data_IF_632781005900
#
_entry.id   IF_632781005900
#
_cell.length_a   1.000
_cell.length_b   1.000
_cell.length_c   1.000
_cell.angle_alpha   90.00
_cell.angle_beta   90.00
_cell.angle_gamma   90.00
#
_symmetry.space_group_name_H-M   'P 1'
#
loop_
_entity.id
_entity.type
_entity.pdbx_description
1 polymer ?
#
# COMPACT_ATOMS: atom_id res chain seq x y z
N UNK A 1 -6.88 -28.49 -28.12
CA UNK A 1 -7.31 -27.38 -27.57
C UNK A 1 -7.05 -27.36 -26.20
N UNK A 2 -5.71 -26.78 -26.13
CA UNK A 2 -5.20 -26.49 -25.22
C UNK A 2 -4.14 -24.97 -24.57
N UNK A 3 -5.09 -23.86 -24.16
CA UNK A 3 -4.99 -22.60 -23.82
C UNK A 3 -5.34 -22.27 -22.42
N UNK A 4 -4.73 -23.03 -21.45
CA UNK A 4 -5.26 -22.49 -20.01
C UNK A 4 -4.04 -22.48 -19.41
N UNK A 5 -2.25 -22.30 -19.83
CA UNK A 5 -1.19 -21.98 -18.86
C UNK A 5 -0.49 -20.80 -19.35
N UNK A 6 -1.42 -19.81 -19.61
CA UNK A 6 -0.85 -18.69 -19.80
C UNK A 6 -1.54 -17.78 -18.24
N UNK A 7 -2.37 -17.68 -18.28
CA UNK A 7 -3.26 -16.80 -17.51
C UNK A 7 -2.58 -17.29 -16.01
N UNK A 8 -2.21 -18.33 -14.85
CA UNK A 8 -1.64 -18.34 -13.79
C UNK A 8 -0.20 -18.18 -14.07
N UNK A 9 0.54 -18.34 -14.99
CA UNK A 9 2.18 -17.68 -14.42
C UNK A 9 1.78 -16.11 -14.83
N UNK A 10 0.96 -15.25 -15.36
CA UNK A 10 0.79 -13.83 -15.92
C UNK A 10 0.43 -13.60 -13.78
N UNK A 11 -0.42 -14.41 -13.76
CA UNK A 11 -0.82 -13.66 -12.33
C UNK A 11 0.24 -14.38 -11.10
N UNK A 12 0.80 -15.45 -11.10
CA UNK A 12 2.05 -15.64 -10.33
C UNK A 12 3.14 -14.69 -10.54
N UNK A 13 3.85 -13.88 -11.51
CA UNK A 13 4.60 -13.42 -12.15
C UNK A 13 4.00 -11.60 -11.33
N UNK A 14 3.09 -11.14 -11.70
CA UNK A 14 2.11 -9.90 -10.55
C UNK A 14 2.37 -9.79 -9.09
N UNK A 15 1.78 -11.59 -9.20
CA UNK A 15 1.72 -11.51 -6.91
C UNK A 15 3.23 -11.56 -6.40
N UNK A 16 4.39 -11.70 -7.63
CA UNK A 16 5.40 -12.10 -6.83
C UNK A 16 6.57 -10.17 -6.74
N UNK A 17 5.95 -9.88 -8.06
CA UNK A 17 6.01 -8.26 -7.82
C UNK A 17 5.51 -7.35 -6.87
N UNK A 18 4.11 -7.99 -6.67
CA UNK A 18 3.49 -7.14 -5.58
C UNK A 18 3.63 -7.11 -4.14
N UNK A 19 4.60 -8.31 -3.96
CA UNK A 19 4.80 -8.69 -2.60
C UNK A 19 5.96 -8.16 -2.62
N UNK A 20 7.34 -8.43 -3.13
CA UNK A 20 8.47 -7.61 -3.24
C UNK A 20 8.03 -6.35 -3.12
N UNK A 21 7.70 -5.82 -3.82
CA UNK A 21 6.90 -4.01 -3.92
C UNK A 21 6.33 -3.61 -2.30
N UNK A 22 5.18 -4.62 -2.26
CA UNK A 22 4.65 -4.34 -0.99
C UNK A 22 5.81 -4.11 0.56
N UNK A 23 6.89 -5.12 0.77
CA UNK A 23 7.95 -5.21 1.77
C UNK A 23 8.84 -4.23 1.09
N UNK A 24 9.14 -4.05 0.26
CA UNK A 24 10.03 -2.52 -0.39
C UNK A 24 9.04 -1.37 0.89
N UNK A 25 8.19 -0.82 0.35
CA UNK A 25 7.57 0.05 1.02
C UNK A 25 7.27 -0.28 2.17
N UNK A 26 7.11 -1.40 2.75
CA UNK A 26 6.93 -1.17 4.35
C UNK A 26 8.01 -1.22 4.94
N UNK A 27 9.73 -1.64 4.35
CA UNK A 27 10.70 -1.33 4.88
C UNK A 27 11.30 0.19 4.92
N UNK A 28 10.58 1.17 4.01
CA UNK A 28 10.94 2.18 3.62
C UNK A 28 9.88 2.77 5.35
N UNK A 29 8.63 2.88 4.95
CA UNK A 29 8.12 2.80 6.17
C UNK A 29 8.28 3.01 7.43
N UNK A 30 8.99 1.68 7.76
CA UNK A 30 9.75 1.28 9.28
C UNK A 30 10.85 2.35 9.13
N UNK A 31 11.57 2.65 8.66
CA UNK A 31 12.60 2.74 8.53
C UNK A 31 12.52 4.92 8.67
N UNK A 32 11.41 5.34 7.74
CA UNK A 32 11.64 7.57 7.37
C UNK A 32 9.62 7.16 7.50
N UNK A 33 9.11 6.47 8.12
CA UNK A 33 7.63 7.06 8.54
C UNK A 33 7.53 7.80 9.34
N UNK A 34 6.58 8.46 9.93
CA UNK A 34 6.17 9.91 10.18
C UNK A 34 6.13 9.36 11.51
N UNK A 35 6.44 9.69 13.14
CA UNK A 35 6.04 9.70 14.51
C UNK A 35 4.82 9.27 14.75
N UNK A 36 3.89 8.42 15.42
CA UNK A 36 2.47 8.31 15.70
C UNK A 36 1.95 10.04 15.92
N UNK A 37 2.70 10.77 16.62
CA UNK A 37 2.33 11.72 17.68
C UNK A 37 2.22 12.70 16.69
N UNK A 38 3.04 12.70 15.59
CA UNK A 38 2.35 13.65 14.23
C UNK A 38 1.11 13.50 14.08
N UNK A 39 0.22 12.68 14.25
CA UNK A 39 -1.34 12.81 13.73
C UNK A 39 -2.02 12.21 15.14
N UNK A 40 -1.74 12.54 16.18
CA UNK A 40 -2.78 12.30 17.20
C UNK A 40 -4.41 13.76 17.19
N UNK A 41 -3.44 14.29 16.35
CA UNK A 41 -5.38 14.94 15.62
C UNK A 41 -5.85 14.86 14.74
N UNK A 42 -4.98 14.13 13.58
CA UNK A 42 -5.87 13.39 12.31
C UNK A 42 -5.86 11.83 12.71
N UNK A 43 -7.29 11.76 12.74
CA UNK A 43 -7.95 10.32 12.89
C UNK A 43 -7.68 10.03 11.39
N UNK A 44 -7.79 10.14 10.62
CA UNK A 44 -7.81 9.58 9.29
C UNK A 44 -6.64 9.12 9.13
N UNK A 45 -5.28 9.64 9.28
CA UNK A 45 -4.33 9.42 9.25
C UNK A 45 -3.77 8.59 10.11
N UNK A 46 -4.21 8.61 11.37
CA UNK A 46 -3.76 7.40 12.53
C UNK A 46 -4.48 6.40 11.93
N UNK A 47 -5.49 6.34 11.81
CA UNK A 47 -6.11 4.95 11.35
C UNK A 47 -5.25 4.52 10.51
N UNK A 48 -5.45 5.05 9.13
CA UNK A 48 -4.38 4.16 8.00
C UNK A 48 -2.68 3.39 8.99
N UNK A 49 -2.56 4.60 9.78
CA UNK A 49 -0.73 4.02 10.38
C UNK A 49 -1.10 3.12 10.74
N UNK A 50 -1.92 3.00 11.70
CA UNK A 50 -2.76 1.66 12.53
C UNK A 50 -3.13 0.45 11.85
N UNK A 51 -3.54 0.46 10.87
CA UNK A 51 -3.38 -0.29 9.58
C UNK A 51 -2.48 -0.94 8.83
N UNK A 52 -1.76 0.19 8.33
CA UNK A 52 -0.37 -0.22 7.77
C UNK A 52 0.55 -1.16 9.23
N UNK A 53 0.45 -0.68 10.05
CA UNK A 53 1.30 -1.08 11.54
C UNK A 53 1.13 -3.02 11.55
N UNK A 54 -0.42 -3.24 11.54
CA UNK A 54 -1.00 -4.99 10.97
C UNK A 54 -1.03 -5.07 10.04
N UNK A 55 -1.02 -4.57 8.77
CA UNK A 55 -1.11 -5.03 7.86
C UNK A 55 -0.38 -6.25 6.96
N UNK A 56 -1.40 -7.66 6.81
CA UNK A 56 -0.85 -8.74 6.16
C UNK A 56 -1.57 -9.22 5.09
N UNK A 57 -1.28 -9.20 4.08
CA UNK A 57 -1.89 -8.98 2.67
C UNK A 57 -2.33 -10.79 2.48
N UNK A 58 -3.29 -10.81 2.77
CA UNK A 58 -4.24 -12.28 1.85
C UNK A 58 -3.48 -12.86 1.36
N UNK A 59 -3.10 -13.87 0.54
CA UNK A 59 -3.17 -14.96 -0.75
C UNK A 59 -3.88 -14.19 -1.93
N UNK A 60 -4.84 -13.20 -1.56
CA UNK A 60 -5.89 -13.26 -2.96
C UNK A 60 -5.43 -11.57 -3.54
N UNK A 61 -5.17 -11.66 -4.76
CA UNK A 61 -4.46 -10.59 -5.92
C UNK A 61 -5.46 -9.18 -5.43
N UNK A 62 -6.11 -9.57 -4.90
CA UNK A 62 -7.02 -7.84 -4.54
C UNK A 62 -6.81 -7.68 -2.78
N UNK A 63 -6.53 -8.01 -2.02
CA UNK A 63 -5.82 -8.36 -0.86
C UNK A 63 -4.66 -7.50 -0.86
N UNK A 64 -3.60 -7.42 -1.78
CA UNK A 64 -2.37 -7.49 -2.20
C UNK A 64 -2.15 -5.83 -2.26
N UNK A 65 -3.46 -5.56 -3.58
CA UNK A 65 -3.52 -4.63 -4.06
C UNK A 65 -4.42 -3.25 -3.26
N UNK A 66 -5.00 -4.16 -2.24
CA UNK A 66 -5.51 -3.39 -1.28
C UNK A 66 -4.51 -2.48 -0.16
N UNK A 67 -3.46 -3.36 0.30
CA UNK A 67 -2.25 -2.54 0.40
C UNK A 67 -0.88 -1.97 0.08
N UNK A 68 -0.85 -2.79 -0.85
CA UNK A 68 -0.38 -1.54 -2.06
C UNK A 68 -1.11 -0.11 -2.13
N UNK A 69 -2.55 0.18 -2.33
CA UNK A 69 -2.69 1.00 -2.28
C UNK A 69 -3.04 2.11 -1.16
N UNK A 70 -3.10 1.50 -0.30
CA UNK A 70 -2.92 1.71 1.35
C UNK A 70 -1.82 2.43 1.68
N UNK A 71 -0.34 1.85 1.25
CA UNK A 71 0.96 2.48 1.17
C UNK A 71 1.48 3.49 0.57
N UNK A 72 0.67 3.09 -0.73
CA UNK A 72 1.12 4.33 -1.98
C UNK A 72 0.42 5.48 -1.63
N UNK A 73 -0.81 5.34 -1.17
CA UNK A 73 -1.71 6.67 -0.47
C UNK A 73 -0.86 7.51 0.90
N UNK A 74 -0.38 6.27 1.32
CA UNK A 74 -0.05 6.88 2.89
C UNK A 74 1.31 7.34 2.83
N UNK A 75 2.33 6.98 1.84
CA UNK A 75 3.39 7.09 1.69
C UNK A 75 3.43 8.49 0.85
N UNK A 76 2.52 9.10 -0.25
CA UNK A 76 2.76 9.92 -0.82
C UNK A 76 1.83 11.28 -0.27
N UNK A 77 0.39 10.94 0.75
CA UNK A 77 -0.08 12.46 1.53
C UNK A 77 0.41 12.92 3.03
N UNK A 78 1.05 11.60 3.53
CA UNK A 78 1.30 11.66 4.96
C UNK A 78 2.89 11.24 5.22
N UNK A 79 3.67 11.10 4.06
CA UNK A 79 5.14 10.59 4.86
C UNK A 79 6.10 11.68 3.42
N UNK A 80 6.71 12.27 5.18
CA UNK A 80 7.45 13.55 4.51
C UNK A 80 8.81 13.70 4.76
N UNK A 81 9.87 12.36 4.16
CA UNK A 81 11.04 12.79 4.70
C UNK A 81 11.87 13.68 4.47
N UNK A 82 13.05 14.34 5.34
CA UNK A 82 13.92 15.13 5.48
C UNK A 82 14.84 14.91 4.70
N UNK A 83 15.09 13.93 4.77
CA UNK A 83 16.52 14.01 3.60
C UNK A 83 16.07 13.61 2.43
N UNK A 84 17.24 14.21 1.25
CA UNK A 84 16.55 14.08 0.03
C UNK A 84 16.67 12.92 -0.60
N UNK A 85 17.65 11.36 -0.27
CA UNK A 85 17.94 10.78 -0.51
C UNK A 85 16.54 9.53 -0.45
N UNK A 86 16.30 9.87 1.36
CA UNK A 86 14.73 9.32 1.32
C UNK A 86 13.90 9.41 0.46
N UNK A 87 13.22 10.94 0.22
CA UNK A 87 11.88 11.63 -0.57
C UNK A 87 12.50 11.28 -1.99
N UNK A 88 13.70 10.75 -2.87
CA UNK A 88 13.73 10.02 -3.90
C UNK A 88 13.34 8.57 -3.77
N UNK A 89 13.74 7.90 -3.28
CA UNK A 89 13.23 6.34 -2.83
C UNK A 89 12.03 6.32 -2.23
N UNK A 90 11.15 7.27 -1.62
CA UNK A 90 10.07 7.22 -1.43
C UNK A 90 9.19 7.66 -2.82
N UNK A 91 9.82 8.40 -3.83
CA UNK A 91 9.03 8.88 -5.05
C UNK A 91 9.17 7.53 -6.01
N UNK A 92 10.39 6.46 -6.01
CA UNK A 92 10.90 5.56 -6.89
C UNK A 92 9.86 4.49 -6.55
N UNK A 93 9.59 4.51 -5.44
CA UNK A 93 8.60 2.99 -4.80
C UNK A 93 7.38 4.03 -5.25
N UNK A 94 6.59 4.92 -4.93
CA UNK A 94 5.16 5.51 -5.30
C UNK A 94 5.23 5.58 -6.93
N UNK A 95 6.02 5.44 -7.64
CA UNK A 95 5.70 5.67 -8.91
C UNK A 95 5.88 4.21 -9.66
N UNK A 96 6.52 3.04 -8.95
CA UNK A 96 6.06 1.52 -8.89
C UNK A 96 5.35 1.24 -8.60
N UNK A 97 4.81 1.65 -7.53
CA UNK A 97 3.19 1.10 -7.06
C UNK A 97 2.27 1.09 -8.43
N UNK A 98 2.07 3.06 -8.70
CA UNK A 98 1.07 3.61 -9.64
C UNK A 98 1.47 2.78 -10.85
N UNK A 99 2.21 1.88 -11.24
CA UNK A 99 2.42 1.20 -12.01
C UNK A 99 1.66 -0.49 -12.39
N UNK A 100 1.54 -0.56 -10.81
CA UNK A 100 0.84 -2.00 -10.81
C UNK A 100 -0.57 -1.50 -10.44
N UNK A 101 -0.80 -0.75 -9.75
CA UNK A 101 -2.05 0.08 -9.40
C UNK A 101 -3.02 0.38 -10.38
N UNK A 102 -4.32 0.03 -11.14
CA UNK A 102 -5.03 0.25 -11.67
C UNK A 102 -5.47 1.57 -11.62
N UNK A 103 -5.48 2.52 -12.59
CA UNK A 103 -5.91 4.49 -12.49
C UNK A 103 -7.09 4.34 -12.02
N UNK A 104 -7.43 5.28 -10.71
CA UNK A 104 -8.88 5.12 -10.05
C UNK A 104 -8.77 6.44 -9.93
N UNK A 105 -10.37 7.35 -10.19
CA UNK A 105 -10.53 8.39 -10.06
C UNK A 105 -10.84 9.02 -8.35
N UNK A 106 -10.91 7.82 -7.79
CA UNK A 106 -11.61 7.82 -6.40
C UNK A 106 -10.70 7.07 -4.98
N UNK A 107 -9.55 7.21 -4.96
CA UNK A 107 -8.43 6.18 -4.91
C UNK A 107 -8.92 6.41 -2.92
N UNK A 108 -9.07 7.65 -2.07
CA UNK A 108 -9.17 7.34 -0.54
C UNK A 108 -10.61 7.03 -0.41
N UNK A 109 -11.69 6.80 -1.27
CA UNK A 109 -12.78 6.31 -0.76
C UNK A 109 -12.48 4.89 -0.99
N UNK A 110 -12.08 4.39 -2.47
CA UNK A 110 -11.75 2.72 -2.30
C UNK A 110 -10.59 2.17 -0.63
N UNK A 111 -10.01 2.93 -0.47
CA UNK A 111 -9.12 2.83 1.02
C UNK A 111 -9.86 2.45 1.87
N UNK A 112 -10.83 3.74 2.15
CA UNK A 112 -11.66 3.90 3.61
C UNK A 112 -12.72 2.43 3.29
N UNK A 113 -12.96 2.26 2.40
CA UNK A 113 -13.78 1.27 2.32
C UNK A 113 -13.13 -0.23 2.27
N UNK A 114 -12.20 -0.07 1.32
CA UNK A 114 -11.42 -1.84 1.70
C UNK A 114 -10.82 -2.19 2.77
N UNK A 115 -10.24 -0.42 4.12
CA UNK A 115 -10.58 -1.32 5.20
C UNK A 115 -11.50 -1.52 5.87
N UNK A 116 -12.38 -0.96 5.80
CA UNK A 116 -13.74 -1.37 6.73
C UNK A 116 -14.19 -2.87 6.63
N UNK A 117 -13.87 -3.37 5.50
CA UNK A 117 -13.95 -4.56 4.69
C UNK A 117 -13.04 -5.82 5.55
N UNK A 118 -12.11 -5.04 5.84
CA UNK A 118 -10.98 -5.91 6.00
C UNK A 118 -10.88 -5.80 7.76
N UNK A 119 -10.73 -4.82 7.89
CA UNK A 119 -10.48 -4.30 9.40
C UNK A 119 -12.24 -3.94 10.08
N UNK A 120 -13.20 -4.98 10.11
CA UNK A 120 -14.00 -4.27 11.09
C UNK A 120 -13.53 -3.34 12.03
N UNK A 121 -13.33 -2.17 12.01
CA UNK A 121 -13.20 -1.47 13.52
C UNK A 121 -14.46 -1.35 13.95
N UNK A 122 -14.78 -2.22 15.02
CA UNK A 122 -15.78 -1.23 16.01
C UNK A 122 -15.02 0.52 16.48
N UNK A 123 -15.48 0.86 15.59
CA UNK A 123 -16.02 2.50 15.22
C UNK A 123 -16.62 2.49 17.06
#
# INVERSE_FOLDING_TARGET
MLIHSNDGHVEQLFTEKADSLFDEMMNFYRQYGPDKENFEDDDEASLMMNAIDVLQPSSTVESRLGALRLLEYFLSEYCWPEKTDAEEWKQHLVSRALELLPKEKRKRQKILQWLKDIHPLKL
#
